data_IF_134703838016
#
_entry.id   IF_134703838016
#
_cell.length_a   1.000
_cell.length_b   1.000
_cell.length_c   1.000
_cell.angle_alpha   90.00
_cell.angle_beta   90.00
_cell.angle_gamma   90.00
#
_symmetry.space_group_name_H-M   'P 1'
#
loop_
_entity.id
_entity.type
_entity.pdbx_description
1 polymer ?
#
# COMPACT_ATOMS: atom_id res chain seq x y z
N UNK A 1 39.65 -25.57 -17.67
CA UNK A 1 38.50 -26.04 -17.81
C UNK A 1 37.51 -25.14 -16.36
N UNK A 2 37.12 -23.63 -16.42
CA UNK A 2 36.33 -23.30 -15.59
C UNK A 2 35.09 -23.14 -15.93
N UNK A 3 34.22 -23.65 -15.41
CA UNK A 3 32.70 -23.52 -15.82
C UNK A 3 32.24 -22.62 -15.48
N UNK A 4 31.37 -21.41 -16.22
CA UNK A 4 31.22 -19.91 -15.99
C UNK A 4 29.44 -20.39 -15.83
N UNK A 5 29.16 -20.35 -14.66
CA UNK A 5 28.02 -20.46 -14.10
C UNK A 5 27.32 -19.40 -13.64
N UNK A 6 27.43 -18.46 -14.59
CA UNK A 6 26.36 -17.62 -14.63
C UNK A 6 25.02 -18.05 -14.87
N UNK A 7 24.41 -18.18 -13.58
CA UNK A 7 22.78 -18.22 -13.62
C UNK A 7 21.96 -16.81 -13.64
N UNK A 8 21.47 -16.60 -15.12
CA UNK A 8 20.89 -16.07 -15.40
C UNK A 8 19.42 -16.09 -14.53
N UNK A 9 19.26 -14.92 -13.35
CA UNK A 9 18.29 -14.99 -12.64
C UNK A 9 17.32 -14.42 -13.23
N UNK A 10 15.91 -15.18 -14.14
CA UNK A 10 15.12 -14.78 -14.19
C UNK A 10 13.98 -13.29 -13.47
N UNK A 11 13.97 -11.98 -14.44
CA UNK A 11 12.83 -10.81 -13.45
C UNK A 11 11.71 -11.50 -13.25
N UNK A 12 11.02 -11.09 -12.86
CA UNK A 12 9.48 -12.08 -12.28
C UNK A 12 9.07 -11.72 -13.69
N UNK A 13 8.62 -13.41 -14.09
CA UNK A 13 8.22 -13.69 -15.31
C UNK A 13 6.81 -13.52 -15.34
N UNK A 14 5.92 -13.54 -16.35
CA UNK A 14 4.70 -14.11 -16.50
C UNK A 14 4.31 -15.26 -16.02
N UNK A 15 5.85 -16.31 -15.94
CA UNK A 15 5.52 -17.43 -15.59
C UNK A 15 5.25 -17.66 -14.02
N UNK A 16 6.57 -16.60 -13.10
CA UNK A 16 6.30 -16.43 -11.58
C UNK A 16 4.87 -16.15 -10.94
N UNK A 17 4.12 -14.90 -12.09
CA UNK A 17 3.09 -14.76 -11.71
C UNK A 17 1.58 -15.89 -11.77
N UNK A 18 1.58 -16.37 -12.94
CA UNK A 18 0.85 -17.68 -13.13
C UNK A 18 1.30 -18.74 -12.08
N UNK A 19 2.10 -19.00 -11.91
CA UNK A 19 2.80 -20.07 -10.70
C UNK A 19 1.91 -19.93 -9.46
N UNK A 20 2.45 -18.63 -8.71
CA UNK A 20 1.96 -18.52 -7.79
C UNK A 20 0.26 -18.12 -7.61
N UNK A 21 -0.25 -17.68 -8.85
CA UNK A 21 -1.68 -17.71 -8.88
C UNK A 21 -2.35 -19.70 -9.02
N UNK A 22 -1.32 -20.18 -9.32
CA UNK A 22 -1.84 -21.64 -9.96
C UNK A 22 -2.06 -22.57 -9.02
N UNK A 23 -1.40 -22.29 -7.68
CA UNK A 23 -1.27 -23.53 -6.33
C UNK A 23 -3.01 -23.56 -5.74
N UNK A 24 -3.72 -22.55 -5.49
CA UNK A 24 -5.01 -22.66 -5.03
C UNK A 24 -6.19 -23.14 -5.95
N UNK A 25 -6.08 -23.76 -6.96
CA UNK A 25 -7.08 -24.84 -7.58
C UNK A 25 -7.41 -25.63 -6.68
N UNK A 26 -8.55 -25.75 -5.63
CA UNK A 26 -8.68 -27.08 -4.83
C UNK A 26 -10.21 -26.31 -4.80
N UNK A 27 -10.80 -27.02 -5.79
CA UNK A 27 -12.41 -27.48 -5.89
C UNK A 27 -13.80 -26.22 -5.56
N UNK A 28 -13.39 -25.85 -6.74
CA UNK A 28 -14.90 -25.28 -6.98
C UNK A 28 -15.51 -25.86 -8.28
N UNK A 29 -15.99 -26.85 -8.16
CA UNK A 29 -17.42 -27.58 -8.67
C UNK A 29 -18.69 -27.15 -7.96
N UNK A 30 -19.09 -26.59 -9.01
CA UNK A 30 -20.59 -26.24 -9.11
C UNK A 30 -21.49 -25.37 -7.96
N UNK A 31 -21.80 -24.33 -8.22
CA UNK A 31 -22.77 -23.52 -7.79
C UNK A 31 -23.24 -22.69 -8.85
N UNK A 32 -24.09 -23.13 -10.22
CA UNK A 32 -24.70 -22.42 -11.12
C UNK A 32 -25.42 -21.31 -10.76
N UNK A 33 -25.70 -20.41 -11.71
CA UNK A 33 -26.82 -19.46 -12.38
C UNK A 33 -27.76 -18.96 -10.98
N UNK A 34 -27.83 -20.06 -10.05
CA UNK A 34 -28.95 -19.13 -8.57
C UNK A 34 -28.14 -18.44 -7.47
N UNK A 35 -26.98 -18.15 -7.19
CA UNK A 35 -25.94 -17.24 -6.90
C UNK A 35 -26.01 -15.97 -6.86
N UNK A 36 -26.72 -15.40 -8.37
CA UNK A 36 -26.43 -14.18 -8.98
C UNK A 36 -28.29 -13.16 -7.85
N UNK A 37 -29.06 -14.11 -7.90
CA UNK A 37 -30.43 -13.51 -7.25
C UNK A 37 -29.99 -13.16 -5.39
N UNK A 38 -29.94 -13.80 -5.14
CA UNK A 38 -29.57 -14.07 -3.54
C UNK A 38 -28.87 -12.60 -3.33
N UNK A 39 -27.39 -12.35 -4.31
CA UNK A 39 -26.60 -11.09 -3.82
C UNK A 39 -27.40 -10.02 -3.55
N UNK A 40 -28.50 -9.65 -4.60
CA UNK A 40 -29.02 -8.63 -4.82
C UNK A 40 -29.40 -7.95 -3.51
N UNK A 41 -29.80 -9.29 -2.91
CA UNK A 41 -30.90 -8.66 -1.36
C UNK A 41 -30.05 -8.64 -0.16
N UNK A 42 -28.50 -9.21 -0.03
CA UNK A 42 -27.40 -8.81 0.73
C UNK A 42 -26.21 -8.36 0.29
N UNK A 43 -25.60 -6.90 -0.48
CA UNK A 43 -24.79 -6.29 0.49
C UNK A 43 -24.71 -6.10 2.12
N UNK A 44 -24.62 -7.54 2.10
CA UNK A 44 -24.57 -7.71 3.85
C UNK A 44 -23.45 -7.51 4.16
N UNK A 45 -22.04 -7.75 3.65
CA UNK A 45 -21.02 -7.95 4.03
C UNK A 45 -19.57 -7.78 2.73
N UNK A 46 -18.81 -6.19 2.91
CA UNK A 46 -18.12 -5.67 2.05
C UNK A 46 -16.67 -6.15 2.77
N UNK A 47 -15.93 -6.88 1.65
CA UNK A 47 -14.65 -7.05 1.96
C UNK A 47 -13.88 -6.81 1.17
N UNK A 48 -13.05 -6.10 2.23
CA UNK A 48 -11.24 -5.49 1.60
C UNK A 48 -10.32 -6.69 1.81
N UNK A 49 -9.47 -6.43 1.17
CA UNK A 49 -8.63 -7.64 0.82
C UNK A 49 -7.26 -6.98 0.81
N UNK A 50 -6.21 -7.58 1.89
CA UNK A 50 -4.98 -6.81 2.40
C UNK A 50 -3.82 -7.09 1.31
N UNK A 51 -2.45 -6.36 0.84
CA UNK A 51 -1.63 -7.08 0.51
C UNK A 51 -0.71 -7.87 1.09
N UNK A 52 -0.58 -7.55 3.19
CA UNK A 52 -0.16 -7.93 4.02
C UNK A 52 -0.91 -9.08 4.02
N UNK A 53 0.29 -10.00 4.67
CA UNK A 53 -0.48 -11.21 5.82
C UNK A 53 -0.82 -11.15 7.13
N UNK A 54 -0.83 -9.91 7.74
CA UNK A 54 -1.45 -9.37 8.89
C UNK A 54 -2.38 -7.83 8.41
N UNK A 55 -3.27 -7.78 9.46
CA UNK A 55 -3.98 -6.36 9.76
C UNK A 55 -3.34 -5.76 11.08
N UNK A 56 -2.20 -6.61 11.54
CA UNK A 56 -2.06 -6.18 12.84
C UNK A 56 -0.58 -4.66 12.06
N UNK A 57 -1.07 -4.07 11.72
CA UNK A 57 -0.60 -2.53 11.05
C UNK A 57 -1.15 -1.26 11.16
N UNK A 58 -0.44 -0.13 10.95
CA UNK A 58 -0.86 1.15 11.20
C UNK A 58 -1.28 1.88 10.10
N UNK A 59 -1.05 1.14 8.98
CA UNK A 59 -1.27 1.39 7.30
C UNK A 59 -2.30 1.64 7.04
N UNK A 60 -3.09 0.64 7.77
CA UNK A 60 -5.09 0.80 7.96
C UNK A 60 -5.52 1.34 8.68
N UNK A 61 -4.99 2.58 9.43
CA UNK A 61 -5.23 3.06 10.37
C UNK A 61 -7.12 3.90 10.19
N UNK A 62 -7.44 4.29 8.37
CA UNK A 62 -8.04 4.98 8.23
C UNK A 62 -9.57 4.39 8.50
N UNK A 63 -9.54 2.79 7.87
CA UNK A 63 -10.51 2.14 8.12
C UNK A 63 -11.01 1.97 9.64
N UNK A 64 -9.68 1.65 10.10
CA UNK A 64 -10.01 1.56 11.98
C UNK A 64 -10.77 2.99 12.95
N UNK A 65 -9.97 4.01 12.43
CA UNK A 65 -10.68 5.41 12.51
C UNK A 65 -12.09 5.51 12.53
N UNK A 66 -12.14 5.17 11.04
CA UNK A 66 -13.91 5.37 10.97
C UNK A 66 -14.38 4.36 11.05
N UNK A 67 -14.46 2.99 11.16
CA UNK A 67 -15.08 2.42 12.01
C UNK A 67 -15.22 2.85 13.34
N UNK A 68 -14.17 3.10 13.96
CA UNK A 68 -14.33 3.44 15.50
C UNK A 68 -15.53 4.63 15.21
N UNK A 69 -15.35 5.70 14.71
CA UNK A 69 -16.09 6.65 14.69
C UNK A 69 -17.56 6.64 14.21
N UNK A 70 -17.74 5.43 13.47
CA UNK A 70 -19.18 5.07 13.01
C UNK A 70 -19.32 5.73 10.97
N UNK A 71 -18.27 6.12 10.95
CA UNK A 71 -18.35 6.72 9.41
C UNK A 71 -18.62 5.63 8.42
N UNK A 72 -18.88 4.66 8.68
CA UNK A 72 -19.09 3.74 7.17
C UNK A 72 -20.89 3.62 7.35
N UNK A 73 -21.56 4.36 7.85
CA UNK A 73 -22.63 4.82 7.58
C UNK A 73 -23.86 2.92 7.92
N UNK A 74 -23.26 2.34 8.82
CA UNK A 74 -24.25 1.26 9.10
C UNK A 74 -22.99 -0.12 7.98
N UNK A 75 -22.63 0.53 7.04
CA UNK A 75 -22.33 -0.70 6.53
C UNK A 75 -21.32 -1.93 7.31
N UNK A 76 -22.22 -3.10 6.87
CA UNK A 76 -21.47 -4.44 7.31
C UNK A 76 -19.81 -4.28 6.39
N UNK A 77 -18.89 -4.16 6.96
CA UNK A 77 -17.67 -4.06 6.63
C UNK A 77 -16.76 -5.19 7.09
N UNK A 78 -15.76 -5.59 6.05
CA UNK A 78 -14.80 -6.52 7.08
C UNK A 78 -13.57 -6.73 6.14
N UNK A 79 -12.24 -6.42 6.88
CA UNK A 79 -11.06 -6.63 6.40
C UNK A 79 -10.55 -7.86 6.60
N UNK A 80 -9.79 -8.26 5.37
CA UNK A 80 -9.08 -9.73 5.29
C UNK A 80 -7.89 -9.52 5.10
N UNK A 81 -6.41 -10.32 5.66
CA UNK A 81 -5.00 -10.33 5.72
C UNK A 81 -5.22 -11.12 4.01
N UNK A 82 -4.52 -10.70 3.55
CA UNK A 82 -3.86 -10.96 2.58
C UNK A 82 -2.44 -12.68 2.03
N UNK A 83 -1.87 -12.61 0.89
CA UNK A 83 -0.72 -13.31 0.75
C UNK A 83 -0.09 -12.43 0.97
N UNK A 84 1.39 -12.40 1.91
CA UNK A 84 2.46 -11.59 1.75
C UNK A 84 3.05 -10.84 0.20
N UNK A 85 2.94 -11.42 -0.75
CA UNK A 85 2.65 -11.24 -1.94
C UNK A 85 2.32 -10.26 -2.39
N UNK A 86 1.23 -9.79 -2.10
CA UNK A 86 0.40 -8.65 -2.80
C UNK A 86 -0.92 -9.42 -3.61
N UNK A 87 -0.29 -10.29 -4.96
CA UNK A 87 -1.07 -10.56 -5.76
C UNK A 87 -2.68 -11.08 -5.89
N UNK A 88 -3.12 -11.88 -4.70
CA UNK A 88 -4.57 -11.99 -3.92
C UNK A 88 -5.18 -10.77 -4.10
N UNK A 89 -4.52 -10.03 -3.69
CA UNK A 89 -5.47 -8.27 -3.53
C UNK A 89 -6.18 -7.90 -5.04
N UNK A 90 -5.57 -8.63 -6.17
CA UNK A 90 -6.35 -8.63 -7.58
C UNK A 90 -7.34 -9.74 -7.91
N UNK A 91 -6.34 -10.75 -7.46
CA UNK A 91 -7.07 -12.59 -8.23
C UNK A 91 -8.24 -12.61 -6.99
N UNK A 92 -8.05 -12.12 -5.80
CA UNK A 92 -9.92 -12.24 -5.25
C UNK A 92 -10.53 -11.43 -5.51
N UNK A 93 -10.17 -9.67 -5.75
CA UNK A 93 -11.06 -9.48 -6.55
C UNK A 93 -11.61 -9.66 -7.75
N UNK A 94 -11.20 -10.34 -8.80
CA UNK A 94 -10.89 -10.54 -9.87
C UNK A 94 -12.21 -12.08 -10.08
N UNK A 95 -11.94 -12.54 -9.14
CA UNK A 95 -13.07 -13.90 -8.99
C UNK A 95 -13.92 -13.70 -8.05
N UNK A 96 -14.38 -12.55 -7.70
CA UNK A 96 -15.56 -11.67 -6.41
C UNK A 96 -15.30 -12.81 -5.46
N UNK A 97 -14.33 -13.56 -4.78
CA UNK A 97 -13.71 -13.67 -3.39
C UNK A 97 -13.47 -12.36 -2.58
N UNK A 98 -13.57 -11.22 -3.05
CA UNK A 98 -13.14 -10.02 -1.97
C UNK A 98 -13.69 -8.81 -2.99
N UNK A 99 -14.13 -7.61 -2.52
CA UNK A 99 -15.10 -6.83 -3.52
C UNK A 99 -14.22 -5.83 -3.50
N UNK A 100 -12.93 -5.30 -2.74
CA UNK A 100 -12.01 -4.56 -3.12
C UNK A 100 -10.65 -5.08 -2.78
N UNK A 101 -9.39 -4.59 -3.44
CA UNK A 101 -8.42 -5.09 -3.29
C UNK A 101 -7.45 -4.15 -3.04
N UNK A 102 -5.76 -3.70 -2.46
CA UNK A 102 -5.13 -2.52 -2.12
C UNK A 102 -3.54 -3.20 -2.96
N UNK A 103 -3.46 -3.11 -4.00
CA UNK A 103 -2.22 -3.64 -5.04
C UNK A 103 -1.74 -2.38 -4.79
N UNK A 104 -0.40 -2.86 -4.53
CA UNK A 104 0.88 -2.05 -5.30
C UNK A 104 0.27 -1.99 -7.07
N UNK A 105 1.36 -0.24 -7.44
CA UNK A 105 0.59 0.02 -8.73
C UNK A 105 1.66 -1.26 -9.68
N UNK A 106 2.68 -2.25 -9.52
CA UNK A 106 3.01 -3.24 -10.33
C UNK A 106 2.52 -4.88 -9.91
N UNK A 107 1.79 -4.16 -8.86
CA UNK A 107 1.01 -6.25 -9.40
C UNK A 107 -0.34 -5.56 -9.65
N UNK A 108 -0.86 -4.22 -9.59
CA UNK A 108 -2.37 -3.63 -10.51
C UNK A 108 -1.43 -3.85 -11.89
N UNK A 109 -0.42 -3.33 -12.19
CA UNK A 109 -0.41 -3.44 -13.88
C UNK A 109 -0.44 -4.49 -14.28
N UNK A 110 0.49 -5.73 -13.78
CA UNK A 110 0.67 -7.27 -13.98
C UNK A 110 -1.27 -7.55 -14.27
N UNK A 111 -2.05 -8.09 -13.11
CA UNK A 111 -3.25 -8.18 -13.34
C UNK A 111 -3.52 -7.86 -14.76
N UNK A 112 -3.81 -5.96 -15.04
CA UNK A 112 -4.30 -5.34 -16.71
C UNK A 112 -3.63 -6.32 -17.51
N UNK A 113 -2.19 -6.82 -17.62
CA UNK A 113 -1.94 -7.36 -18.69
C UNK A 113 -2.45 -8.56 -18.79
N UNK A 114 -1.76 -9.52 -17.53
CA UNK A 114 -2.95 -11.01 -17.53
C UNK A 114 -4.66 -10.78 -17.73
N UNK A 115 -5.46 -9.44 -18.10
CA UNK A 115 -6.69 -9.78 -19.05
C UNK A 115 -7.53 -9.70 -17.66
N UNK A 116 -7.26 -9.56 -16.82
CA UNK A 116 -8.08 -8.98 -15.74
C UNK A 116 -8.99 -7.82 -15.41
N UNK A 117 -10.30 -7.72 -15.76
CA UNK A 117 -10.81 -6.27 -15.49
C UNK A 117 -10.89 -5.77 -14.45
N UNK A 118 -10.32 -4.93 -13.81
CA UNK A 118 -10.39 -4.44 -12.58
C UNK A 118 -9.72 -2.51 -13.04
N UNK A 119 -10.19 -1.92 -12.23
CA UNK A 119 -10.32 -0.19 -12.10
C UNK A 119 -9.85 -0.26 -10.40
N UNK A 120 -8.76 0.76 -10.81
CA UNK A 120 -8.26 1.60 -9.67
C UNK A 120 -9.65 2.63 -9.33
N UNK A 121 -9.88 3.18 -8.26
CA UNK A 121 -11.05 4.18 -7.78
C UNK A 121 -10.73 4.82 -7.01
N UNK A 122 -9.58 4.78 -6.05
CA UNK A 122 -9.17 5.29 -4.95
C UNK A 122 -7.80 5.43 -4.56
N UNK A 123 -7.05 6.39 -5.26
CA UNK A 123 -5.64 6.42 -5.24
C UNK A 123 -5.21 6.68 -3.69
N UNK A 124 -5.10 5.68 -2.53
CA UNK A 124 -4.34 5.72 -1.32
C UNK A 124 -3.02 6.37 -0.97
N UNK A 125 -1.92 6.21 -1.59
CA UNK A 125 -0.61 6.60 -1.61
C UNK A 125 -0.45 7.47 -2.28
N UNK A 126 -0.36 9.00 -2.50
CA UNK A 126 -0.75 10.47 -3.32
C UNK A 126 0.48 10.37 -3.57
N UNK A 127 1.85 10.16 -2.76
CA UNK A 127 2.97 9.95 -3.35
C UNK A 127 3.93 8.60 -2.92
N UNK A 128 5.28 8.41 -3.70
CA UNK A 128 5.57 7.02 -3.19
C UNK A 128 5.44 6.91 -1.88
N UNK A 129 5.17 5.80 -1.61
CA UNK A 129 5.22 5.33 0.03
C UNK A 129 6.93 4.21 -0.01
N UNK A 130 6.97 3.79 -1.31
CA UNK A 130 8.41 2.94 -1.09
C UNK A 130 9.76 3.90 -0.73
N UNK A 131 10.74 3.16 -0.19
CA UNK A 131 11.85 4.02 0.33
C UNK A 131 13.38 2.33 -0.14
N UNK A 132 14.51 2.80 -0.45
CA UNK A 132 15.47 1.74 0.15
C UNK A 132 16.26 2.07 1.39
N UNK A 133 15.84 1.19 2.67
CA UNK A 133 16.71 1.08 3.43
C UNK A 133 18.23 0.41 3.13
N UNK A 134 18.91 1.64 4.26
CA UNK A 134 20.34 1.19 3.74
C UNK A 134 20.77 0.82 5.90
N UNK A 135 21.90 -0.06 5.75
CA UNK A 135 22.72 0.03 6.89
C UNK A 135 23.12 1.81 7.27
N UNK A 136 23.77 2.16 8.56
CA UNK A 136 23.54 3.73 9.13
C UNK A 136 24.93 3.66 8.68
N UNK A 137 25.33 5.18 7.91
CA UNK A 137 26.21 5.77 7.35
C UNK A 137 26.64 4.47 5.59
N UNK A 138 26.15 3.55 5.20
CA UNK A 138 26.31 2.88 4.00
C UNK A 138 25.24 3.44 2.75
N UNK A 139 24.62 4.62 3.44
CA UNK A 139 23.18 5.13 2.89
C UNK A 139 23.77 6.14 1.08
N UNK A 140 22.61 5.96 0.35
CA UNK A 140 23.28 7.33 -0.91
C UNK A 140 21.91 7.94 -1.92
N UNK A 141 22.02 8.90 -1.66
CA UNK A 141 21.26 9.33 -2.61
C UNK A 141 21.31 9.83 -3.77
N UNK A 142 22.62 8.88 -4.51
CA UNK A 142 22.21 8.63 -5.67
C UNK A 142 22.24 6.57 -5.81
N UNK A 143 21.14 6.51 -6.38
CA UNK A 143 20.70 5.39 -6.30
C UNK A 143 21.63 4.50 -7.06
N UNK A 144 22.38 4.92 -8.62
CA UNK A 144 23.27 4.18 -9.52
C UNK A 144 24.56 3.69 -8.37
N UNK A 145 25.05 4.18 -7.29
CA UNK A 145 25.57 2.71 -6.71
C UNK A 145 25.37 2.04 -5.96
N UNK A 146 23.86 1.14 -6.17
CA UNK A 146 23.46 0.33 -6.26
C UNK A 146 23.31 -0.99 -7.15
N UNK A 147 24.25 -0.22 -8.71
CA UNK A 147 24.41 -1.47 -9.77
C UNK A 147 25.23 -1.99 -9.17
N UNK A 148 25.02 -3.29 -9.20
CA UNK A 148 26.21 -4.12 -8.77
C UNK A 148 25.70 -4.65 -7.19
N UNK A 149 25.59 -4.55 -6.69
CA UNK A 149 24.48 -4.45 -5.41
C UNK A 149 23.97 -5.65 -4.78
N UNK A 150 23.04 -5.68 -3.84
CA UNK A 150 22.03 -6.53 -3.62
C UNK A 150 21.06 -6.47 -2.41
N UNK A 151 19.65 -5.64 -3.15
CA UNK A 151 18.63 -5.83 -2.48
C UNK A 151 17.91 -6.70 -2.44
N UNK A 152 17.63 -6.50 -0.56
CA UNK A 152 16.66 -7.97 0.18
C UNK A 152 15.15 -7.37 -0.42
N UNK A 153 14.59 -8.45 -0.73
CA UNK A 153 12.80 -8.53 -0.70
C UNK A 153 12.20 -8.83 0.42
N UNK A 154 11.57 -8.44 0.96
CA UNK A 154 10.54 -9.72 1.75
C UNK A 154 9.67 -11.11 0.88
N UNK A 155 9.29 -10.34 -0.22
CA UNK A 155 8.59 -11.51 -1.13
C UNK A 155 9.56 -11.11 -2.54
N UNK A 156 9.47 -12.15 -3.77
CA UNK A 156 10.16 -12.11 -4.96
C UNK A 156 9.52 -11.17 -5.72
N UNK A 157 8.53 -10.95 -5.43
CA UNK A 157 7.17 -10.43 -6.11
C UNK A 157 7.30 -8.45 -6.02
N UNK A 158 8.18 -8.35 -4.86
CA UNK A 158 8.31 -6.92 -5.00
C UNK A 158 9.52 -6.29 -5.49
N UNK A 159 9.55 -6.89 -6.44
CA UNK A 159 10.60 -6.27 -7.39
C UNK A 159 9.95 -5.69 -8.14
N UNK A 160 9.06 -6.30 -8.25
CA UNK A 160 7.77 -5.14 -9.57
C UNK A 160 7.58 -3.67 -9.00
N UNK A 161 7.99 -3.54 -7.65
CA UNK A 161 7.91 -2.12 -7.01
C UNK A 161 9.13 -1.40 -7.37
N UNK A 162 10.31 -2.32 -7.01
CA UNK A 162 11.78 -1.83 -6.64
C UNK A 162 12.67 -1.61 -8.28
N UNK A 163 12.11 -2.49 -9.38
CA UNK A 163 12.56 -2.04 -10.28
C UNK A 163 12.03 -0.69 -11.10
N UNK A 164 10.67 -0.12 -11.14
CA UNK A 164 10.50 1.03 -11.83
C UNK A 164 10.98 2.39 -10.69
N UNK A 165 11.07 1.85 -9.96
CA UNK A 165 12.02 3.19 -8.51
C UNK A 165 13.10 3.07 -8.54
N UNK A 166 13.98 1.93 -9.32
CA UNK A 166 15.17 2.19 -9.50
C UNK A 166 15.88 2.84 -10.98
N UNK A 167 14.73 2.45 -11.81
CA UNK A 167 14.84 2.65 -13.10
C UNK A 167 14.40 4.26 -13.15
N UNK A 168 13.59 4.59 -12.78
CA UNK A 168 13.01 6.02 -12.69
C UNK A 168 14.29 7.39 -12.21
N UNK A 169 14.71 6.37 -11.51
CA UNK A 169 16.26 7.23 -10.90
C UNK A 169 17.59 6.98 -11.67
N UNK A 170 17.40 6.17 -13.08
CA UNK A 170 18.58 6.25 -14.04
C UNK A 170 19.36 4.84 -14.03
N UNK A 171 18.44 3.86 -12.84
CA UNK A 171 19.85 2.53 -12.34
C UNK A 171 19.51 1.97 -13.19
N UNK A 172 21.21 1.02 -13.64
CA UNK A 172 20.56 -0.27 -14.64
C UNK A 172 20.01 -1.40 -13.57
N UNK A 173 18.97 -1.80 -14.05
CA UNK A 173 18.31 -2.49 -12.80
C UNK A 173 18.45 -4.01 -13.09
N UNK A 174 19.32 -4.22 -14.47
CA UNK A 174 19.56 -5.44 -14.99
C UNK A 174 20.93 -5.58 -14.35
N UNK A 175 21.74 -4.81 -14.00
CA UNK A 175 23.12 -4.46 -12.63
C UNK A 175 22.94 -4.93 -11.28
N UNK A 176 21.40 -4.81 -11.29
CA UNK A 176 20.99 -5.31 -9.52
C UNK A 176 20.47 -6.57 -8.86
N UNK A 177 21.00 -6.98 -7.69
CA UNK A 177 20.67 -7.91 -7.85
C UNK A 177 19.78 -8.35 -6.37
N UNK A 178 18.57 -9.08 -6.62
CA UNK A 178 17.70 -9.25 -5.48
C UNK A 178 17.51 -10.63 -5.13
N UNK A 179 17.34 -10.64 -3.83
CA UNK A 179 17.38 -11.63 -2.60
C UNK A 179 16.74 -11.53 -1.92
N UNK A 180 15.29 -12.48 -1.81
CA UNK A 180 14.12 -12.86 -1.54
C UNK A 180 14.77 -12.81 0.26
N UNK A 181 14.66 -12.30 1.07
CA UNK A 181 15.22 -13.12 2.09
C UNK A 181 13.86 -13.06 3.40
N UNK A 182 12.57 -13.13 3.07
CA UNK A 182 11.47 -13.82 3.91
C UNK A 182 10.50 -12.21 4.19
N UNK A 183 9.00 -12.40 4.18
CA UNK A 183 8.51 -11.77 5.44
C UNK A 183 8.14 -12.55 6.63
N UNK A 184 8.99 -11.34 7.81
CA UNK A 184 8.62 -10.43 8.01
C UNK A 184 10.73 -10.34 8.40
N UNK A 185 11.72 -10.85 7.88
CA UNK A 185 12.52 -11.19 8.31
C UNK A 185 13.93 -10.21 7.52
N UNK A 186 13.53 -10.19 6.28
CA UNK A 186 14.57 -9.08 5.64
C UNK A 186 15.32 -7.75 6.24
N UNK A 187 14.15 -7.16 6.79
CA UNK A 187 15.06 -6.25 8.19
C UNK A 187 16.18 -6.56 8.55
N UNK A 188 15.78 -7.56 9.39
CA UNK A 188 17.11 -8.35 10.28
C UNK A 188 18.32 -8.83 9.24
N UNK A 189 17.67 -9.02 8.32
CA UNK A 189 18.75 -9.93 7.40
C UNK A 189 19.55 -8.78 6.86
N UNK A 190 19.53 -7.59 6.53
CA UNK A 190 20.10 -6.45 5.67
C UNK A 190 20.61 -5.90 7.54
N UNK A 191 20.13 -5.94 8.85
CA UNK A 191 20.74 -5.62 9.66
C UNK A 191 22.36 -6.31 9.89
N UNK A 192 21.51 -7.93 9.86
CA UNK A 192 22.93 -8.67 9.67
C UNK A 192 23.98 -8.96 8.28
N UNK A 193 24.04 -7.81 7.50
CA UNK A 193 24.87 -7.81 6.42
C UNK A 193 24.66 -8.80 5.14
N UNK A 194 23.38 -9.30 5.23
CA UNK A 194 22.83 -9.97 4.10
C UNK A 194 23.08 -9.87 2.88
N UNK A 195 22.35 -8.11 2.61
CA UNK A 195 22.55 -7.88 1.39
C UNK A 195 22.77 -6.44 1.59
N UNK A 196 23.14 -5.26 0.90
CA UNK A 196 23.12 -3.74 0.56
C UNK A 196 22.46 -2.62 1.31
N UNK A 197 21.17 -3.31 0.69
CA UNK A 197 20.28 -2.68 0.81
C UNK A 197 19.13 -3.29 1.00
N UNK A 198 17.27 -3.04 0.96
CA UNK A 198 16.84 -3.40 1.33
C UNK A 198 15.41 -2.68 0.78
N UNK A 199 14.42 -2.91 0.48
CA UNK A 199 13.13 -2.53 -0.21
C UNK A 199 12.02 -2.10 1.30
N UNK A 200 11.94 -0.98 1.64
CA UNK A 200 11.25 -0.34 3.24
C UNK A 200 9.75 0.39 2.34
N UNK A 201 9.19 0.86 3.32
CA UNK A 201 8.08 1.62 3.22
C UNK A 201 7.64 2.75 4.41
N UNK A 202 7.08 3.64 4.25
CA UNK A 202 6.59 4.73 4.91
C UNK A 202 5.75 3.83 6.10
N UNK A 203 5.95 4.23 7.54
CA UNK A 203 5.45 3.43 8.36
C UNK A 203 6.35 2.75 9.07
N UNK A 204 6.76 1.06 8.59
CA UNK A 204 7.62 0.42 8.28
C UNK A 204 9.21 1.15 9.18
N UNK A 205 9.59 1.93 8.77
CA UNK A 205 10.43 2.75 9.72
C UNK A 205 10.36 2.65 11.33
N UNK A 206 9.08 3.55 11.66
CA UNK A 206 8.52 3.17 12.97
C UNK A 206 9.00 1.97 13.45
N UNK A 207 7.90 0.86 12.81
CA UNK A 207 8.02 -0.52 13.39
C UNK A 207 9.75 -0.91 13.39
N UNK A 208 10.54 -0.84 12.35
CA UNK A 208 11.58 -1.40 12.54
C UNK A 208 12.63 -0.88 13.66
N UNK A 209 12.37 0.30 13.76
CA UNK A 209 12.92 1.02 14.93
C UNK A 209 12.30 0.28 16.12
N UNK A 210 10.80 -0.06 16.11
CA UNK A 210 11.13 -0.97 17.58
C UNK A 210 11.60 -2.11 17.59
N UNK A 211 11.76 -2.60 16.77
CA UNK A 211 12.52 -4.13 16.41
C UNK A 211 14.23 -3.52 16.68
N UNK A 212 14.56 -2.89 17.18
CA UNK A 212 16.14 -2.01 17.46
C UNK A 212 17.04 -2.11 15.93
N UNK A 213 15.46 -2.29 14.81
CA UNK A 213 16.66 -2.30 13.30
C UNK A 213 16.76 -0.41 13.09
N UNK A 214 17.47 -0.04 13.08
CA UNK A 214 17.98 1.62 13.39
C UNK A 214 18.85 2.13 11.87
N UNK A 215 18.08 1.87 10.85
CA UNK A 215 18.80 2.48 9.38
C UNK A 215 18.58 3.65 8.59
N UNK A 216 19.27 4.30 8.04
CA UNK A 216 18.92 5.32 6.90
C UNK A 216 18.39 4.54 5.65
N UNK A 217 17.45 5.81 4.83
CA UNK A 217 16.92 5.76 4.01
C UNK A 217 17.07 6.51 2.88
N UNK A 218 16.94 6.18 1.47
CA UNK A 218 15.90 7.12 0.30
C UNK A 218 14.57 6.92 0.61
N UNK A 219 13.89 7.95 0.87
CA UNK A 219 12.66 8.09 0.80
C UNK A 219 12.04 8.35 -0.75
N UNK A 220 11.07 7.53 -0.83
CA UNK A 220 10.41 7.96 -2.17
C UNK A 220 9.39 9.04 -1.97
N UNK A 221 8.95 8.91 -0.89
CA UNK A 221 7.60 10.73 -0.81
C UNK A 221 8.52 11.69 -0.62
N UNK A 222 10.14 11.78 -0.57
CA UNK A 222 10.87 12.85 -0.74
C UNK A 222 11.54 13.16 -2.69
N UNK A 223 11.49 12.21 -3.15
CA UNK A 223 12.48 11.80 -4.17
C UNK A 223 11.87 11.10 -5.42
N UNK A 224 10.38 10.74 -5.39
CA UNK A 224 10.30 9.77 -6.56
C UNK A 224 8.63 10.68 -7.02
N UNK A 225 8.29 10.45 -7.74
CA UNK A 225 6.87 11.34 -8.73
C UNK A 225 6.07 9.62 -8.63
N UNK A 226 6.26 8.45 -8.46
CA UNK A 226 5.37 7.43 -8.77
C UNK A 226 4.36 7.18 -7.95
N UNK A 227 3.01 6.69 -8.15
CA UNK A 227 2.40 6.09 -7.69
C UNK A 227 2.65 5.18 -6.39
N UNK A 228 2.00 5.49 -5.17
CA UNK A 228 1.81 3.97 -4.49
C UNK A 228 0.58 3.01 -4.44
N UNK A 229 0.32 2.39 -3.15
CA UNK A 229 -1.14 1.76 -3.31
C UNK A 229 -2.47 2.11 -3.52
N UNK A 230 -3.24 1.37 -4.05
CA UNK A 230 -4.48 1.75 -4.80
C UNK A 230 -5.49 1.10 -4.24
N UNK A 231 -6.67 1.79 -4.66
CA UNK A 231 -7.59 0.45 -4.31
C UNK A 231 -8.63 0.28 -5.55
N UNK A 232 -9.06 -1.50 -6.14
CA UNK A 232 -8.95 -1.68 -7.07
C UNK A 232 -10.88 -2.91 -7.06
N UNK A 233 -11.16 -2.39 -7.99
CA UNK A 233 -12.01 -2.94 -7.97
C UNK A 233 -12.81 -3.77 -9.66
N UNK A 234 -13.41 -4.76 -9.53
CA UNK A 234 -13.95 -5.31 -11.09
C UNK A 234 -14.40 -4.04 -11.60
N UNK A 235 -13.96 -4.02 -13.08
CA UNK A 235 -15.03 -2.66 -13.58
C UNK A 235 -16.02 -3.05 -13.90
N UNK A 236 -16.98 -4.08 -13.37
CA UNK A 236 -18.24 -4.53 -13.70
C UNK A 236 -19.06 -3.78 -12.92
N UNK A 237 -18.49 -3.59 -11.56
CA UNK A 237 -19.13 -3.17 -9.86
C UNK A 237 -19.01 -1.70 -10.68
N UNK A 238 -18.81 -0.46 -11.48
CA UNK A 238 -19.03 0.67 -11.99
C UNK A 238 -20.07 0.60 -12.63
N UNK A 239 -20.31 -0.48 -13.30
CA UNK A 239 -21.31 -0.34 -14.04
C UNK A 239 -22.95 -0.72 -13.66
N UNK A 240 -22.79 -1.08 -12.57
CA UNK A 240 -23.88 -1.49 -11.41
C UNK A 240 -23.78 -0.31 -10.88
N UNK A 241 -25.11 0.35 -10.76
CA UNK A 241 -25.93 1.46 -9.88
C UNK A 241 -25.95 1.37 -8.39
N UNK A 242 -26.36 0.24 -8.12
CA UNK A 242 -26.66 0.26 -6.68
C UNK A 242 -24.91 -0.33 -5.98
N UNK A 243 -24.11 -1.19 -6.89
CA UNK A 243 -22.80 -0.73 -6.17
C UNK A 243 -21.79 0.21 -6.15
N UNK A 244 -21.91 1.00 -7.59
CA UNK A 244 -21.21 2.13 -7.39
C UNK A 244 -21.66 3.12 -5.95
N UNK A 245 -23.25 3.33 -5.38
CA UNK A 245 -23.26 4.14 -4.61
C UNK A 245 -23.18 3.58 -3.39
N UNK A 246 -22.72 1.87 -3.43
CA UNK A 246 -22.52 1.36 -2.42
C UNK A 246 -20.91 1.98 -1.88
N UNK A 247 -19.99 1.26 -3.37
CA UNK A 247 -18.32 2.10 -3.15
C UNK A 247 -18.41 3.72 -2.87
N UNK A 248 -19.06 4.15 -3.22
CA UNK A 248 -19.76 5.77 -3.15
C UNK A 248 -19.56 5.95 -1.45
N UNK A 249 -19.73 5.30 -0.64
CA UNK A 249 -20.16 5.57 0.81
C UNK A 249 -18.94 4.72 1.63
N UNK A 250 -18.60 3.73 0.93
CA UNK A 250 -17.64 2.89 1.68
C UNK A 250 -16.19 3.81 1.35
N UNK A 251 -16.38 4.30 0.23
CA UNK A 251 -14.71 4.97 0.18
C UNK A 251 -14.89 6.56 0.65
N UNK A 252 -16.36 7.08 1.29
CA UNK A 252 -16.05 8.47 2.11
C UNK A 252 -16.02 7.64 3.47
N UNK A 253 -16.12 6.37 3.95
CA UNK A 253 -15.78 6.76 5.32
C UNK A 253 -14.52 6.15 5.40
N UNK A 254 -13.42 5.52 4.29
CA UNK A 254 -11.87 5.62 4.22
C UNK A 254 -11.08 6.99 3.79
N UNK A 255 -12.04 8.03 3.20
CA UNK A 255 -11.86 9.19 3.40
C UNK A 255 -11.96 10.29 4.66
N UNK A 256 -12.75 10.12 5.30
CA UNK A 256 -13.04 10.72 6.56
C UNK A 256 -12.44 10.29 7.89
N UNK A 257 -11.52 8.83 7.40
CA UNK A 257 -11.17 8.41 8.25
C UNK A 257 -9.31 8.84 8.02
N UNK A 258 -8.85 9.23 6.82
CA UNK A 258 -7.83 9.77 6.39
C UNK A 258 -8.27 11.05 7.08
N UNK A 259 -9.32 11.71 6.87
CA UNK A 259 -9.44 13.19 7.85
C UNK A 259 -9.12 13.32 9.14
N UNK A 260 -9.75 12.07 9.64
CA UNK A 260 -9.51 12.00 11.43
C UNK A 260 -8.50 11.74 12.00
N UNK A 261 -7.61 10.62 11.10
CA UNK A 261 -6.06 10.76 11.35
C UNK A 261 -4.82 12.24 11.09
N UNK A 262 -5.61 12.80 9.85
CA UNK A 262 -5.03 14.14 9.60
C UNK A 262 -4.89 15.33 10.88
N UNK A 263 -6.39 15.17 11.01
CA UNK A 263 -6.37 16.18 12.42
C UNK A 263 -5.90 15.92 13.78
N UNK A 264 -5.88 14.73 14.41
CA UNK A 264 -5.53 14.07 15.34
C UNK A 264 -5.24 12.66 15.37
N UNK A 265 -3.45 12.95 14.79
CA UNK A 265 -2.87 11.34 14.34
C UNK A 265 -2.81 10.72 15.88
N UNK A 266 -2.74 11.10 16.97
CA UNK A 266 -2.96 9.87 18.16
C UNK A 266 -3.83 9.39 18.82
N UNK A 267 -4.97 9.98 18.23
CA UNK A 267 -6.57 8.86 18.64
C UNK A 267 -6.67 7.75 17.43
N UNK A 268 -6.10 8.25 15.92
CA UNK A 268 -5.92 7.52 14.85
C UNK A 268 -5.03 6.35 15.53
N UNK A 269 -3.86 6.56 15.77
CA UNK A 269 -3.12 5.35 16.70
C UNK A 269 -3.76 4.97 17.79
N UNK A 270 -4.21 5.27 18.29
CA UNK A 270 -5.05 4.61 19.65
C UNK A 270 -6.39 4.23 19.38
N UNK A 271 -6.76 4.35 18.22
CA UNK A 271 -8.05 3.52 17.75
C UNK A 271 -7.46 1.98 17.13
N UNK A 272 -6.37 2.07 16.47
CA UNK A 272 -6.04 0.75 15.97
C UNK A 272 -5.20 0.04 17.39
N UNK A 273 -4.93 0.99 18.30
CA UNK A 273 -4.27 0.23 18.98
C UNK A 273 -5.34 -0.65 20.25
N UNK A 274 -6.37 -0.10 20.61
CA UNK A 274 -7.85 -0.85 21.18
C UNK A 274 -8.23 -2.22 20.11
N UNK A 275 -7.49 -1.96 18.87
CA UNK A 275 -8.10 -3.08 17.83
C UNK A 275 -6.85 -4.21 18.21
N UNK A 276 -6.05 -4.09 18.20
CA UNK A 276 -4.43 -4.67 18.19
C UNK A 276 -3.41 -4.74 19.09
N UNK A 277 -4.01 -5.48 20.47
CA UNK A 277 -3.50 -4.79 21.63
C UNK A 277 -1.57 -5.48 21.69
N UNK A 278 -1.34 -6.58 20.93
CA UNK A 278 0.38 -6.96 20.68
C UNK A 278 0.90 -5.73 19.98
N UNK A 279 0.17 -4.86 19.16
CA UNK A 279 1.25 -3.90 17.89
C UNK A 279 1.23 -2.79 19.32
N UNK A 280 0.18 -2.55 19.75
CA UNK A 280 0.50 -1.37 20.69
C UNK A 280 1.48 -1.99 22.06
N UNK A 281 1.67 -2.87 22.08
CA UNK A 281 2.91 -2.90 23.32
C UNK A 281 3.84 -2.96 22.53
N UNK A 282 4.16 -3.09 21.27
CA UNK A 282 5.64 -3.71 20.27
C UNK A 282 5.74 -2.16 19.95
N UNK A 283 4.78 -0.70 19.96
CA UNK A 283 5.42 -0.05 18.93
C UNK A 283 5.26 1.39 20.08
N UNK A 284 4.79 1.00 21.57
CA UNK A 284 3.91 2.48 21.83
C UNK A 284 3.40 3.53 21.01
N UNK A 285 3.37 4.39 22.39
CA UNK A 285 2.33 5.64 21.57
C UNK A 285 3.40 6.31 21.05
N UNK A 286 4.25 6.94 21.02
CA UNK A 286 5.41 7.67 20.44
C UNK A 286 5.78 6.97 19.09
N UNK A 287 6.60 5.73 19.11
CA UNK A 287 6.56 5.19 17.65
C UNK A 287 5.26 5.04 16.93
N UNK A 288 3.96 4.83 17.17
CA UNK A 288 2.71 4.57 16.60
C UNK A 288 2.58 5.72 16.21
N UNK A 289 2.59 6.96 16.51
CA UNK A 289 2.06 8.49 16.14
C UNK A 289 3.49 9.17 15.18
N UNK A 290 4.51 8.54 15.22
CA UNK A 290 5.67 8.38 14.51
C UNK A 290 4.92 7.51 12.88
N UNK A 291 4.80 6.63 13.14
CA UNK A 291 4.19 5.57 12.03
C UNK A 291 2.68 6.34 11.27
N UNK A 292 1.90 6.87 12.17
CA UNK A 292 1.07 7.61 11.36
C UNK A 292 1.58 9.03 10.70
N UNK A 293 2.11 9.43 11.20
CA UNK A 293 2.73 10.44 10.24
C UNK A 293 3.51 10.50 9.39
N UNK A 294 4.12 9.44 9.33
CA UNK A 294 4.73 9.20 7.96
C UNK A 294 3.64 8.90 7.22
N UNK A 295 2.58 7.81 7.35
CA UNK A 295 1.60 7.52 6.76
C UNK A 295 0.97 8.59 6.02
N UNK A 296 0.29 9.86 6.85
CA UNK A 296 -0.06 11.04 7.03
C UNK A 296 0.28 11.42 5.69
N UNK A 297 1.61 11.40 5.81
CA UNK A 297 2.62 12.58 4.81
C UNK A 297 2.31 11.74 3.37
N UNK A 298 2.32 10.50 3.32
CA UNK A 298 2.13 9.51 2.03
C UNK A 298 0.33 9.96 1.18
N UNK A 299 -0.19 8.94 2.10
CA UNK A 299 -1.47 9.73 1.90
C UNK A 299 -2.11 10.90 1.60
N UNK A 300 -1.63 11.75 1.95
CA UNK A 300 -2.69 13.48 1.93
C UNK A 300 -2.04 13.70 0.51
N UNK A 301 -0.83 13.78 0.69
CA UNK A 301 0.08 14.24 -0.83
C UNK A 301 0.10 15.71 -0.80
N UNK A 302 0.07 16.87 -1.59
CA UNK A 302 -0.82 17.81 -2.36
C UNK A 302 -1.74 17.99 -2.15
N UNK A 303 -2.55 18.50 -1.02
CA UNK A 303 -4.40 18.37 -0.98
C UNK A 303 -4.75 19.29 -1.50
N UNK A 304 -4.03 20.33 -1.96
CA UNK A 304 -4.06 21.85 -2.37
C UNK A 304 -4.31 21.72 -4.22
N UNK A 305 -3.91 20.76 -4.26
CA UNK A 305 -3.29 20.59 -5.75
C UNK A 305 -4.67 18.95 -6.25
N UNK A 306 -5.07 18.31 -5.40
CA UNK A 306 -5.36 17.36 -5.62
C UNK A 306 -7.25 17.55 -5.66
N UNK A 307 -8.16 16.62 -5.84
CA UNK A 307 -9.49 16.84 -6.15
C UNK A 307 -10.13 16.05 -5.18
N UNK A 308 -9.33 16.14 -4.02
CA UNK A 308 -9.76 15.27 -2.68
C UNK A 308 -8.65 14.12 -2.30
N UNK A 309 -9.52 13.20 -0.93
CA UNK A 309 -8.25 11.87 -0.69
C UNK A 309 -9.00 11.07 -1.58
N UNK A 310 -8.26 10.28 -2.23
CA UNK A 310 -8.29 9.02 -3.16
C UNK A 310 -8.04 9.38 -4.38
N UNK A 311 -7.58 10.65 -4.82
CA UNK A 311 -7.81 11.15 -6.06
C UNK A 311 -6.10 10.70 -6.91
N UNK A 312 -7.03 10.47 -8.09
CA UNK A 312 -5.50 10.10 -9.15
C UNK A 312 -5.28 11.33 -9.18
N UNK A 313 -3.59 11.33 -9.31
CA UNK A 313 -2.91 12.13 -10.49
C UNK A 313 -2.76 11.26 -11.39
N UNK A 314 -3.46 11.30 -12.67
CA UNK A 314 -3.79 10.97 -14.16
C UNK A 314 -2.14 10.97 -14.40
N UNK A 315 -1.45 11.66 -14.68
CA UNK A 315 -0.12 11.69 -15.11
C UNK A 315 0.85 11.15 -14.23
N UNK A 316 0.88 11.07 -13.14
CA UNK A 316 1.99 10.58 -12.36
C UNK A 316 1.84 8.85 -12.68
N UNK A 317 0.42 8.50 -12.70
CA UNK A 317 -0.02 7.09 -12.97
C UNK A 317 0.20 6.88 -14.43
N UNK A 318 0.03 7.60 -15.30
CA UNK A 318 0.62 7.52 -16.82
C UNK A 318 1.77 7.25 -17.19
N UNK A 319 3.14 8.06 -16.50
CA UNK A 319 4.27 8.14 -16.06
C UNK A 319 4.89 6.60 -15.56
N UNK A 320 4.38 6.30 -14.42
CA UNK A 320 4.62 4.64 -14.04
C UNK A 320 3.99 4.17 -15.23
N UNK A 321 3.17 3.86 -15.92
CA UNK A 321 2.92 2.36 -16.62
C UNK A 321 3.88 2.81 -18.31
N UNK A 322 4.31 3.97 -18.63
CA UNK A 322 5.17 4.36 -19.52
C UNK A 322 6.68 3.66 -19.10
N UNK A 323 6.88 4.32 -17.78
CA UNK A 323 8.76 3.49 -17.37
C UNK A 323 8.17 2.11 -17.25
N UNK A 324 7.32 1.79 -16.33
CA UNK A 324 7.31 -0.20 -16.75
C UNK A 324 7.28 -1.04 -17.90
N UNK A 325 6.51 -0.26 -18.86
CA UNK A 325 6.94 -0.45 -20.33
C UNK A 325 7.81 -0.58 -21.20
N UNK A 326 8.92 0.79 -20.61
CA UNK A 326 10.09 0.86 -21.11
C UNK A 326 10.86 0.20 -21.13
N UNK A 327 11.06 -0.61 -19.55
CA UNK A 327 12.09 -1.37 -18.51
C UNK A 327 11.39 -2.80 -18.77
N UNK A 328 10.55 -3.17 -19.47
CA UNK A 328 9.71 -4.47 -20.07
C UNK A 328 9.00 -5.36 -19.03
N UNK A 329 8.89 -4.93 -17.90
CA UNK A 329 8.21 -5.02 -16.89
C UNK A 329 6.81 -5.66 -17.59
N UNK A 330 5.96 -4.80 -18.06
CA UNK A 330 4.81 -4.93 -19.17
C UNK A 330 5.18 -5.04 -20.65
N UNK A 331 4.29 -5.86 -21.34
CA UNK A 331 4.32 -6.23 -22.60
C UNK A 331 3.74 -5.03 -23.67
N UNK A 332 2.75 -5.08 -23.46
CA UNK A 332 1.67 -3.91 -23.43
C UNK A 332 1.56 -2.38 -22.79
N UNK A 333 1.69 -1.21 -24.17
CA UNK A 333 1.44 -0.02 -22.75
C UNK A 333 -0.22 0.01 -22.57
N UNK A 334 -0.30 0.88 -21.20
CA UNK A 334 -1.28 0.79 -20.13
C UNK A 334 -1.33 2.51 -20.70
N UNK A 335 -2.85 2.48 -20.98
CA UNK A 335 -2.91 4.13 -20.71
C UNK A 335 -3.73 3.91 -19.42
N UNK A 336 -3.51 5.43 -18.66
CA UNK A 336 -3.84 5.76 -16.62
C UNK A 336 -5.62 5.62 -16.86
N UNK A 337 -6.34 6.41 -18.34
CA UNK A 337 -7.73 6.56 -18.11
C UNK A 337 -8.73 5.57 -18.45
N UNK A 338 -7.89 4.31 -19.03
CA UNK A 338 -8.27 3.31 -19.16
C UNK A 338 -8.43 2.12 -17.81
N UNK A 339 -7.92 2.32 -16.84
CA UNK A 339 -7.59 1.38 -15.62
C UNK A 339 -7.84 2.22 -14.68
N UNK A 340 -7.69 3.44 -14.56
CA UNK A 340 -8.21 4.69 -13.33
C UNK A 340 -9.35 4.99 -13.47
N UNK A 341 -10.36 5.55 -12.43
CA UNK A 341 -10.88 6.54 -12.39
C UNK A 341 -11.00 7.36 -11.44
N UNK A 342 -11.41 8.89 -11.25
CA UNK A 342 -11.47 10.17 -10.48
C UNK A 342 -13.78 9.41 -10.13
N UNK A 343 -14.20 8.82 -11.04
CA UNK A 343 -15.70 9.68 -10.80
C UNK A 343 -16.49 9.16 -9.36
N UNK A 344 -15.56 8.39 -8.81
CA UNK A 344 -16.34 8.08 -7.04
C UNK A 344 -15.19 8.93 -5.89
N UNK A 345 -14.58 10.20 -6.49
CA UNK A 345 -13.56 11.13 -5.93
C UNK A 345 -14.70 11.80 -5.26
N UNK A 346 -15.59 12.69 -6.41
CA UNK A 346 -16.62 13.54 -5.43
C UNK A 346 -17.22 12.94 -4.09
N UNK A 347 -18.02 11.98 -4.63
CA UNK A 347 -19.02 11.19 -3.57
C UNK A 347 -18.12 10.87 -2.36
N UNK A 348 -16.64 10.63 -2.68
CA UNK A 348 -16.15 10.15 -0.90
C UNK A 348 -15.88 11.10 0.05
N UNK A 349 -15.39 12.35 -1.12
CA UNK A 349 -15.22 13.41 -0.19
C UNK A 349 -16.16 14.24 0.36
N UNK A 350 -17.65 14.10 -0.32
CA UNK A 350 -18.97 14.82 0.00
C UNK A 350 -19.40 14.45 1.82
N UNK A 351 -18.52 14.97 2.44
CA UNK A 351 -18.98 15.08 4.28
C UNK A 351 -18.00 16.19 4.96
N UNK A 352 -18.70 16.64 6.32
CA UNK A 352 -18.56 17.56 6.61
C UNK A 352 -17.21 17.43 7.35
N UNK A 353 -16.37 17.90 6.95
CA UNK A 353 -14.40 18.37 7.52
C UNK A 353 -14.66 18.66 9.25
N UNK A 354 -15.57 19.86 9.26
CA UNK A 354 -15.58 20.24 10.53
C UNK A 354 -15.98 19.48 11.56
N UNK A 355 -17.32 18.23 11.05
CA UNK A 355 -17.50 17.23 12.50
C UNK A 355 -16.73 16.52 12.39
N UNK A 356 -15.75 16.05 10.96
CA UNK A 356 -14.78 14.81 11.07
C UNK A 356 -13.81 16.08 12.48
N UNK A 357 -13.44 17.00 12.47
CA UNK A 357 -12.25 17.35 13.33
C UNK A 357 -12.70 17.31 14.47
N UNK A 358 -14.12 17.92 14.40
CA UNK A 358 -14.69 17.69 15.84
C UNK A 358 -14.58 16.29 16.85
N UNK A 359 -14.94 15.51 15.90
CA UNK A 359 -14.94 13.56 16.21
C UNK A 359 -13.13 13.58 17.11
N UNK A 360 -12.43 13.81 16.37
CA UNK A 360 -10.74 13.57 16.49
C UNK A 360 -10.63 14.33 17.37
N UNK A 361 -11.05 15.72 17.94
CA UNK A 361 -10.16 16.55 18.49
C UNK A 361 -11.13 16.26 20.01
N UNK A 362 -12.35 15.47 20.33
CA UNK A 362 -13.13 14.95 21.19
C UNK A 362 -12.41 13.88 21.35
N UNK A 363 -11.89 12.71 20.77
CA UNK A 363 -11.75 11.61 21.05
C UNK A 363 -11.07 11.92 22.60
N UNK A 364 -11.40 10.68 23.69
CA UNK A 364 -10.45 10.54 24.67
C UNK A 364 -9.08 10.06 24.59
N UNK A 365 -8.37 10.56 24.64
CA UNK A 365 -6.81 10.15 24.69
C UNK A 365 -6.70 9.88 26.18
N UNK A 366 -5.71 8.46 26.00
CA UNK A 366 -5.19 7.54 27.78
C UNK A 366 -3.77 8.48 27.52
N UNK A 367 -3.47 8.25 29.09
CA UNK A 367 -2.32 9.48 29.02
C UNK A 367 -0.92 9.60 28.43
N UNK A 368 -0.73 8.35 28.02
CA UNK A 368 0.15 8.42 26.82
C UNK A 368 0.31 8.97 25.79
N UNK A 369 -1.01 9.11 25.22
CA UNK A 369 -1.29 9.54 24.05
C UNK A 369 -1.21 11.00 23.93
N UNK A 370 -2.28 11.48 25.14
CA UNK A 370 -2.40 12.56 25.58
C UNK A 370 -0.98 14.07 25.71
N UNK A 371 0.11 13.04 26.25
CA UNK A 371 1.33 13.66 26.60
C UNK A 371 2.33 13.80 25.66
N UNK A 372 2.10 13.36 24.39
CA UNK A 372 3.43 13.53 23.23
C UNK A 372 2.78 14.69 22.57
N UNK A 373 4.46 15.62 21.96
CA UNK A 373 4.29 16.68 21.91
C UNK A 373 4.22 16.21 20.12
N UNK A 374 3.15 16.28 19.37
CA UNK A 374 3.07 15.79 17.71
C UNK A 374 4.03 16.86 16.93
N UNK A 375 3.75 18.09 17.61
CA UNK A 375 4.82 19.01 16.46
C UNK A 375 6.17 18.69 16.35
N UNK A 376 7.07 18.15 17.58
CA UNK A 376 8.07 17.44 18.00
C UNK A 376 8.32 16.37 17.19
N UNK A 377 7.64 15.33 16.99
CA UNK A 377 7.89 13.81 16.48
C UNK A 377 7.83 14.69 14.99
N UNK A 378 7.01 15.34 14.51
CA UNK A 378 6.76 16.14 13.06
C UNK A 378 8.16 16.64 12.56
N UNK A 379 9.06 17.22 13.99
CA UNK A 379 9.81 17.99 13.40
C UNK A 379 11.20 17.02 13.01
N UNK A 380 10.90 15.51 13.51
CA UNK A 380 12.03 14.30 13.60
C UNK A 380 11.60 13.50 12.52
N UNK A 381 10.63 14.07 11.65
CA UNK A 381 10.06 12.68 10.78
C UNK A 381 11.02 12.41 9.77
N UNK A 382 12.28 12.95 9.28
CA UNK A 382 12.80 12.59 8.02
C UNK A 382 14.39 12.28 8.60
N UNK A 383 14.82 12.46 9.79
CA UNK A 383 16.22 12.67 10.52
C UNK A 383 16.56 11.26 10.05
N UNK A 384 15.84 10.20 9.93
CA UNK A 384 16.66 8.79 8.93
C UNK A 384 16.37 9.05 7.40
N UNK A 385 16.42 10.02 6.98
CA UNK A 385 16.70 10.03 5.37
C UNK A 385 18.37 9.86 4.69
N UNK A 386 18.54 9.78 4.48
CA UNK A 386 19.93 9.54 3.55
C UNK A 386 20.91 11.43 3.65
N UNK A 387 21.71 11.40 3.71
CA UNK A 387 22.05 13.04 3.34
C UNK A 387 22.75 13.57 2.00
#
# INVERSE_FOLDING_TARGET
>A
MTKDNSMNQPGISRRYFLQVTGAGLVTATALGATGFKARAEAYGKFTWISPRGTLEVLDDYPYWAAKKAGYFDGLDTDMQPGPSDGTATVKFVDVGQADMGFPSPGVFSFAIQNGMKLKSVFHMGARDTFSIAFRKGEGSNDLKKLEGKTILLGSAAWQSITDPLLAAQGVDIKKVKYVEAGWPTWGTALAGGQGDAALSWEGLRAEWIAKGLDFEYWLGVKNSKLPANTFVVRSADLEDPDKKAFLEKYLRGWAMGLEFGYQNPRAAVEAVFEQFPTLAKNLGPELGTTSILQQINVFRGDMDKRGGWGSHDMASWQGFFDEIHKIGQITNPVKAEDVCTNDLIPAANDFDKAKVKADADGFKLSEGFAALDVEKIKAHLFDSAVK
#
